data_IF_006874777532
#
_entry.id   IF_006874777532
#
_cell.length_a   1.000
_cell.length_b   1.000
_cell.length_c   1.000
_cell.angle_alpha   90.00
_cell.angle_beta   90.00
_cell.angle_gamma   90.00
#
_symmetry.space_group_name_H-M   'P 1'
#
loop_
_entity.id
_entity.type
_entity.pdbx_description
1 polymer ?
#
# COMPACT_ATOMS: atom_id res chain seq x y z
N UNK A 1 -9.64 -25.68 -14.44
CA UNK A 1 -9.12 -25.26 -13.69
C UNK A 1 -10.32 -23.72 -13.33
N UNK A 2 -10.53 -23.44 -11.32
CA UNK A 2 -10.95 -21.93 -11.67
C UNK A 2 -10.27 -20.77 -11.66
N UNK A 3 -10.64 -19.72 -12.26
CA UNK A 3 -9.55 -18.99 -12.94
C UNK A 3 -9.58 -17.99 -11.14
N UNK A 4 -7.96 -17.80 -10.99
CA UNK A 4 -7.88 -16.71 -9.99
C UNK A 4 -9.10 -15.42 -9.78
N UNK A 5 -9.37 -15.27 -8.77
CA UNK A 5 -10.27 -14.28 -8.20
C UNK A 5 -9.79 -13.27 -8.19
N UNK A 6 -9.27 -11.92 -8.84
CA UNK A 6 -8.89 -10.45 -8.57
C UNK A 6 -8.97 -9.37 -8.08
N UNK A 7 -9.13 -8.97 -6.60
CA UNK A 7 -9.49 -7.72 -6.85
C UNK A 7 -8.28 -6.17 -6.82
N UNK A 8 -8.80 -5.29 -7.23
CA UNK A 8 -7.80 -3.99 -8.01
C UNK A 8 -7.93 -3.15 -7.31
N UNK A 9 -6.82 -2.30 -6.20
CA UNK A 9 -7.46 -1.01 -5.40
C UNK A 9 -6.49 -0.02 -6.29
N UNK A 10 -6.65 1.44 -6.85
CA UNK A 10 -6.08 2.26 -8.11
C UNK A 10 -6.99 3.39 -6.82
N UNK A 11 -6.53 4.44 -6.89
CA UNK A 11 -7.59 6.02 -6.59
C UNK A 11 -7.46 6.44 -7.73
N UNK A 12 -6.48 6.28 -9.09
CA UNK A 12 -6.73 6.38 -10.65
C UNK A 12 -7.70 6.01 -11.09
N UNK A 13 -8.89 6.12 -11.47
CA UNK A 13 -10.04 5.26 -12.38
C UNK A 13 -8.81 5.19 -13.59
N UNK A 14 -8.53 6.02 -14.41
CA UNK A 14 -7.78 5.34 -15.73
C UNK A 14 -7.19 4.09 -15.64
N UNK A 15 -6.16 3.98 -14.01
CA UNK A 15 -5.75 2.59 -13.65
C UNK A 15 -6.19 1.42 -13.93
N UNK A 16 -7.55 1.97 -13.02
CA UNK A 16 -8.08 0.76 -13.27
C UNK A 16 -8.70 -0.13 -14.37
N UNK A 17 -9.28 0.96 -14.56
CA UNK A 17 -9.95 0.54 -15.98
C UNK A 17 -8.67 -0.33 -16.91
N UNK A 18 -7.39 0.36 -17.46
CA UNK A 18 -6.52 -0.27 -18.18
C UNK A 18 -6.06 -1.54 -17.61
N UNK A 19 -5.96 -1.44 -16.05
CA UNK A 19 -5.71 -2.71 -15.32
C UNK A 19 -6.77 -4.21 -15.47
N UNK A 20 -7.89 -3.63 -16.04
CA UNK A 20 -9.07 -4.40 -15.87
C UNK A 20 -8.99 -5.24 -17.50
N UNK A 21 -9.16 -4.20 -18.24
CA UNK A 21 -9.02 -4.65 -19.89
C UNK A 21 -7.44 -5.70 -20.27
N UNK A 22 -6.52 -5.81 -19.41
CA UNK A 22 -5.29 -6.39 -19.32
C UNK A 22 -5.76 -7.81 -18.94
N UNK A 23 -6.55 -7.81 -17.95
CA UNK A 23 -6.54 -9.20 -17.10
C UNK A 23 -7.90 -9.59 -17.04
N UNK A 24 -9.36 -9.07 -17.72
CA UNK A 24 -10.41 -9.79 -17.76
C UNK A 24 -10.59 -11.08 -19.00
N UNK A 25 -9.08 -11.13 -20.04
CA UNK A 25 -9.20 -12.43 -20.28
C UNK A 25 -8.84 -13.59 -19.75
N UNK A 26 -7.96 -13.50 -18.86
CA UNK A 26 -7.17 -14.91 -18.19
C UNK A 26 -7.72 -14.76 -16.57
N UNK A 27 -8.26 -14.06 -16.15
CA UNK A 27 -8.41 -14.03 -14.53
C UNK A 27 -10.31 -13.68 -14.76
N UNK A 28 -11.09 -13.87 -13.40
CA UNK A 28 -11.98 -13.42 -12.88
C UNK A 28 -11.81 -11.98 -12.15
N UNK A 29 -12.07 -11.07 -12.32
CA UNK A 29 -12.47 -9.71 -11.78
C UNK A 29 -13.61 -9.79 -10.23
N UNK A 30 -12.70 -9.58 -9.45
CA UNK A 30 -13.98 -9.73 -8.24
C UNK A 30 -14.82 -8.30 -7.95
N UNK A 31 -13.72 -7.53 -7.89
CA UNK A 31 -14.34 -5.66 -8.19
C UNK A 31 -12.95 -4.91 -8.19
N UNK A 32 -13.07 -3.59 -7.67
CA UNK A 32 -12.05 -2.72 -7.49
C UNK A 32 -12.51 -2.06 -6.22
N UNK A 33 -11.41 -0.74 -5.91
CA UNK A 33 -11.50 0.19 -4.85
C UNK A 33 -10.84 0.86 -4.99
N UNK A 34 -11.14 2.05 -4.67
CA UNK A 34 -10.37 3.21 -4.51
C UNK A 34 -9.45 3.79 -3.66
N UNK A 35 -9.62 3.11 -2.77
CA UNK A 35 -8.98 3.31 -1.28
C UNK A 35 -8.63 1.74 -0.56
N UNK A 36 -7.33 1.89 0.54
CA UNK A 36 -6.91 0.84 0.96
C UNK A 36 -8.51 0.27 2.09
N UNK A 37 -9.29 1.43 2.53
CA UNK A 37 -10.35 0.97 3.38
C UNK A 37 -11.60 0.02 2.98
N UNK A 38 -11.98 0.30 1.17
CA UNK A 38 -13.19 -0.24 1.04
C UNK A 38 -12.21 -1.19 0.62
N UNK A 39 -10.81 -1.34 -0.13
CA UNK A 39 -9.96 -2.72 -0.18
C UNK A 39 -10.55 -4.09 0.90
N UNK A 40 -10.12 -3.48 1.95
CA UNK A 40 -10.26 -3.77 3.02
C UNK A 40 -11.93 -4.88 3.44
N UNK A 41 -13.04 -3.91 3.06
CA UNK A 41 -14.12 -4.31 2.94
C UNK A 41 -15.01 -5.40 1.56
N UNK A 42 -14.66 -4.92 0.42
CA UNK A 42 -14.88 -6.17 -0.43
C UNK A 42 -13.65 -7.15 -0.29
N UNK A 43 -12.34 -6.98 0.13
CA UNK A 43 -11.51 -8.37 0.37
C UNK A 43 -12.58 -9.15 1.11
N UNK A 44 -12.51 -9.12 2.19
CA UNK A 44 -14.01 -9.94 3.05
C UNK A 44 -14.51 -10.37 2.55
N UNK A 45 -16.01 -9.77 1.62
CA UNK A 45 -17.09 -10.20 1.06
C UNK A 45 -16.62 -11.20 0.00
N UNK A 46 -15.46 -10.62 -0.75
CA UNK A 46 -15.11 -11.20 -1.89
C UNK A 46 -14.13 -12.35 -1.65
N UNK A 47 -13.42 -12.73 -0.96
CA UNK A 47 -12.42 -13.47 -0.81
C UNK A 47 -11.38 -14.06 -1.93
N UNK A 48 -10.79 -13.02 -2.21
CA UNK A 48 -10.12 -12.56 -3.78
C UNK A 48 -9.10 -13.65 -3.59
N UNK A 49 -8.15 -14.71 -4.44
CA UNK A 49 -6.99 -15.07 -4.68
C UNK A 49 -5.91 -14.12 -4.39
N UNK A 50 -5.95 -13.05 -5.57
CA UNK A 50 -4.99 -11.81 -5.66
C UNK A 50 -5.10 -10.53 -5.34
N UNK A 51 -4.95 -9.91 -4.60
CA UNK A 51 -4.61 -8.28 -4.39
C UNK A 51 -4.01 -7.68 -5.21
N UNK A 52 -4.15 -6.35 -6.46
CA UNK A 52 -3.29 -6.12 -7.16
C UNK A 52 -3.53 -4.48 -6.34
N UNK A 53 -2.68 -4.01 -6.06
CA UNK A 53 -2.51 -2.79 -4.85
C UNK A 53 -1.65 -1.71 -5.73
N UNK A 54 -2.11 -0.14 -5.45
CA UNK A 54 -1.31 0.35 -5.44
C UNK A 54 -0.91 1.12 -3.83
N UNK A 55 0.49 1.53 -3.76
CA UNK A 55 1.04 2.12 -2.32
C UNK A 55 0.58 3.49 -2.06
N UNK A 56 0.47 4.33 -2.81
CA UNK A 56 -0.18 5.72 -2.55
C UNK A 56 -1.72 5.23 -3.08
N UNK A 57 -2.62 5.21 -1.94
CA UNK A 57 -4.14 5.34 -1.58
C UNK A 57 -4.82 6.42 -0.53
N UNK A 58 -5.66 6.95 -0.83
CA UNK A 58 -5.83 8.23 0.15
C UNK A 58 -6.48 6.86 0.97
N UNK A 59 -7.11 7.42 2.42
CA UNK A 59 -8.14 7.06 3.63
C UNK A 59 -6.91 5.87 4.38
N UNK A 60 -6.36 5.37 3.59
CA UNK A 60 -5.30 3.87 4.21
C UNK A 60 -4.75 3.82 3.26
N UNK A 61 -3.43 3.57 2.91
CA UNK A 61 -2.37 3.53 2.29
C UNK A 61 -2.07 1.89 2.08
N UNK A 62 -1.43 1.49 0.91
CA UNK A 62 -1.71 0.07 0.52
C UNK A 62 -0.87 -0.56 1.53
N UNK A 63 0.46 -0.22 1.68
CA UNK A 63 1.25 -1.50 2.51
C UNK A 63 0.67 -1.18 4.13
N UNK A 64 -0.30 -0.20 4.40
CA UNK A 64 -1.02 -0.63 5.89
C UNK A 64 -2.09 -1.49 5.83
N UNK A 65 -2.84 -1.43 4.62
CA UNK A 65 -3.67 -2.29 3.58
C UNK A 65 -3.43 -3.24 3.94
N UNK A 66 -2.09 -3.83 3.17
CA UNK A 66 -1.59 -5.42 3.45
C UNK A 66 -1.29 -5.40 4.37
N UNK A 67 -0.92 -5.08 5.68
CA UNK A 67 -0.99 -5.60 6.96
C UNK A 67 -2.26 -6.42 7.21
N UNK A 68 -3.28 -5.02 7.16
CA UNK A 68 -4.29 -5.73 8.00
C UNK A 68 -5.27 -6.86 7.01
N UNK A 69 -5.02 -6.81 5.81
CA UNK A 69 -5.79 -8.01 4.84
C UNK A 69 -5.27 -9.14 5.09
N UNK A 70 -3.89 -9.11 5.42
CA UNK A 70 -2.97 -10.45 5.48
C UNK A 70 -3.21 -11.06 6.80
N UNK A 71 -3.80 -10.05 7.90
CA UNK A 71 -4.46 -10.77 8.97
C UNK A 71 -5.58 -11.20 8.60
N UNK A 72 -6.85 -10.83 7.98
CA UNK A 72 -8.32 -11.51 7.86
C UNK A 72 -7.84 -12.95 7.12
N UNK A 73 -7.20 -12.51 6.08
CA UNK A 73 -6.96 -13.37 4.75
C UNK A 73 -5.48 -13.91 4.68
N UNK A 74 -4.66 -14.79 5.26
CA UNK A 74 -3.94 -15.00 5.13
C UNK A 74 -3.15 -15.36 3.71
N UNK A 75 -4.17 -16.30 3.13
CA UNK A 75 -3.64 -16.96 1.82
C UNK A 75 -4.00 -16.00 0.40
N UNK A 76 -4.61 -15.31 0.69
CA UNK A 76 -4.66 -13.94 -0.34
C UNK A 76 -3.16 -13.45 -0.59
N UNK A 77 -2.64 -13.48 -2.06
CA UNK A 77 -1.62 -12.91 -2.56
C UNK A 77 -1.97 -11.16 -2.39
N UNK A 78 -0.50 -10.73 -2.68
CA UNK A 78 -0.89 -9.37 -2.95
C UNK A 78 0.47 -9.11 -3.66
N UNK A 79 0.24 -8.15 -4.81
CA UNK A 79 1.22 -7.46 -5.68
C UNK A 79 0.84 -6.09 -6.00
N UNK A 80 2.28 -5.57 -5.29
CA UNK A 80 2.00 -3.72 -5.52
C UNK A 80 2.22 -3.71 -6.96
N UNK A 81 1.24 -2.44 -7.52
CA UNK A 81 1.28 -1.68 -8.76
C UNK A 81 1.35 -0.47 -8.72
N UNK A 82 2.66 -0.11 -8.76
CA UNK A 82 2.82 1.51 -8.45
C UNK A 82 4.15 2.21 -9.56
N UNK A 83 3.84 3.46 -8.54
CA UNK A 83 5.05 4.10 -9.55
C UNK A 83 6.18 4.44 -8.30
N UNK A 84 6.01 3.76 -7.13
CA UNK A 84 7.89 4.04 -6.28
C UNK A 84 8.26 2.90 -6.98
N UNK A 85 10.01 3.23 -7.56
CA UNK A 85 11.14 2.63 -7.89
C UNK A 85 12.08 2.36 -6.45
N UNK A 86 11.91 3.17 -5.66
CA UNK A 86 12.69 3.31 -4.01
C UNK A 86 12.68 1.89 -3.57
N UNK A 87 14.16 1.71 -3.33
CA UNK A 87 14.15 0.60 -2.48
C UNK A 87 13.60 0.03 -0.76
N UNK A 88 13.47 0.95 -0.34
CA UNK A 88 12.92 1.49 0.94
C UNK A 88 11.52 1.22 0.69
N UNK A 89 10.86 1.29 -0.13
CA UNK A 89 8.87 0.98 -0.54
C UNK A 89 9.64 -0.15 -0.70
N UNK A 90 10.20 -1.11 -1.84
CA UNK A 90 10.20 -2.85 -1.79
C UNK A 90 10.33 -3.40 -0.93
N UNK A 91 11.14 -3.15 -0.09
CA UNK A 91 11.50 -3.56 1.41
C UNK A 91 10.77 -3.31 2.36
N UNK A 92 9.54 -2.49 1.96
CA UNK A 92 8.21 -1.98 3.20
C UNK A 92 7.22 -3.24 3.06
N UNK A 93 7.07 -3.43 1.64
CA UNK A 93 6.03 -3.56 0.98
C UNK A 93 6.22 -5.49 1.36
N UNK A 94 6.93 -5.90 0.82
CA UNK A 94 7.85 -7.05 1.44
C UNK A 94 8.11 -7.59 3.03
N UNK A 95 8.48 -6.63 3.68
CA UNK A 95 7.75 -6.78 5.09
C UNK A 95 6.44 -6.30 5.86
N UNK A 96 5.49 -6.22 4.76
CA UNK A 96 3.72 -6.29 5.02
C UNK A 96 3.80 -7.32 4.56
N UNK A 97 3.88 -8.38 3.71
CA UNK A 97 3.66 -9.88 3.30
C UNK A 97 3.63 -9.74 2.30
N UNK A 98 3.93 -8.76 0.80
CA UNK A 98 3.90 -8.67 -0.25
C UNK A 98 4.07 -10.34 -1.17
N UNK A 99 3.80 -10.50 -1.92
CA UNK A 99 4.01 -11.37 -3.00
C UNK A 99 4.52 -11.29 -4.22
N UNK A 100 4.21 -9.92 -4.77
CA UNK A 100 5.06 -8.91 -5.99
C UNK A 100 4.94 -7.66 -6.05
N UNK A 101 5.91 -7.06 -6.22
CA UNK A 101 6.10 -5.79 -6.98
C UNK A 101 6.18 -5.41 -8.20
N UNK A 102 5.63 -4.90 -8.46
CA UNK A 102 5.90 -3.92 -10.00
C UNK A 102 5.63 -2.40 -10.14
N UNK A 103 5.83 -2.01 -11.37
CA UNK A 103 5.70 -0.90 -12.12
C UNK A 103 4.87 -0.53 -12.55
N UNK A 104 4.42 0.65 -12.45
CA UNK A 104 2.93 1.15 -13.43
C UNK A 104 3.18 1.44 -14.94
N UNK A 105 4.49 1.28 -15.17
CA UNK A 105 5.06 1.86 -16.19
C UNK A 105 5.18 0.12 -17.25
N UNK A 106 5.75 -0.73 -16.48
CA UNK A 106 6.27 -2.01 -16.62
C UNK A 106 4.87 -3.02 -16.59
N UNK A 107 3.56 -2.87 -15.73
CA UNK A 107 2.54 -3.37 -15.47
C UNK A 107 1.76 -4.10 -17.12
N UNK A 108 1.71 -3.50 -17.82
CA UNK A 108 1.07 -4.15 -19.52
C UNK A 108 1.62 -5.52 -19.95
N UNK A 109 3.00 -5.39 -19.51
CA UNK A 109 4.14 -6.29 -20.08
C UNK A 109 4.05 -7.05 -18.99
N UNK A 110 4.16 -6.88 -18.03
CA UNK A 110 4.57 -8.11 -16.84
C UNK A 110 3.67 -8.87 -15.84
N UNK A 111 2.31 -7.88 -15.64
CA UNK A 111 1.69 -8.57 -14.58
C UNK A 111 0.87 -9.48 -15.20
N UNK A 112 0.27 -10.31 -16.20
CA UNK A 112 0.07 -11.31 -16.37
C UNK A 112 0.64 -12.32 -15.79
N UNK A 113 2.07 -12.46 -16.07
CA UNK A 113 3.23 -12.99 -15.73
C UNK A 113 3.37 -13.20 -14.28
N UNK A 114 3.38 -11.88 -13.49
CA UNK A 114 3.64 -11.57 -11.88
C UNK A 114 2.50 -12.62 -11.05
N UNK A 115 0.91 -12.24 -11.41
CA UNK A 115 0.26 -13.20 -11.20
C UNK A 115 0.32 -14.68 -10.97
N UNK A 116 0.45 -14.85 -12.03
CA UNK A 116 0.82 -16.59 -12.22
C UNK A 116 2.11 -17.00 -11.82
N UNK A 117 3.44 -16.53 -11.47
CA UNK A 117 4.10 -16.53 -10.42
C UNK A 117 4.03 -16.73 -8.92
N UNK A 118 3.06 -15.63 -9.03
CA UNK A 118 2.79 -15.58 -7.67
C UNK A 118 1.64 -16.46 -6.79
N UNK A 119 0.76 -17.27 -7.78
CA UNK A 119 0.08 -18.20 -7.53
C UNK A 119 0.73 -19.29 -7.61
N UNK A 120 2.08 -19.47 -8.10
CA UNK A 120 3.05 -20.85 -8.21
C UNK A 120 3.46 -20.45 -6.51
N UNK A 121 3.46 -19.72 -5.81
CA UNK A 121 4.00 -19.21 -4.57
C UNK A 121 5.19 -19.07 -4.69
N UNK A 122 6.08 -18.03 -5.77
CA UNK A 122 7.01 -17.61 -6.36
C UNK A 122 7.04 -15.98 -5.66
N UNK A 123 7.92 -14.99 -5.47
CA UNK A 123 7.83 -13.58 -5.58
C UNK A 123 8.29 -13.15 -6.71
N UNK A 124 7.49 -12.06 -7.26
CA UNK A 124 8.06 -11.41 -8.41
C UNK A 124 8.42 -10.11 -7.90
N UNK A 125 9.46 -9.23 -8.85
CA UNK A 125 10.11 -8.27 -8.39
C UNK A 125 9.97 -7.56 -9.54
N UNK A 126 9.64 -6.63 -10.29
CA UNK A 126 9.93 -6.39 -11.68
C UNK A 126 11.40 -6.02 -12.06
N UNK A 127 11.94 -6.20 -12.93
CA UNK A 127 13.58 -6.33 -13.20
C UNK A 127 14.11 -4.65 -13.02
N UNK A 128 13.48 -3.69 -13.41
CA UNK A 128 13.69 -2.47 -13.03
C UNK A 128 14.04 -1.88 -11.49
N UNK A 129 13.32 -2.25 -10.46
CA UNK A 129 13.50 -2.35 -9.60
C UNK A 129 14.23 -2.81 -9.11
N UNK A 130 14.75 -4.20 -9.16
CA UNK A 130 15.75 -5.13 -9.02
C UNK A 130 16.96 -4.38 -9.28
N UNK A 131 17.38 -3.08 -10.38
CA UNK A 131 18.53 -2.93 -11.10
C UNK A 131 18.66 -1.90 -9.76
N UNK A 132 17.85 -1.30 -9.93
CA UNK A 132 17.76 0.10 -8.46
C UNK A 132 18.29 0.19 -7.56
N UNK A 133 17.24 -1.15 -6.82
CA UNK A 133 17.64 -1.84 -5.55
C UNK A 133 19.33 -2.36 -5.17
N UNK A 134 19.59 -3.14 -6.18
CA UNK A 134 21.11 -3.47 -6.13
C UNK A 134 22.32 -2.45 -6.09
N UNK A 135 21.85 -1.50 -7.00
CA UNK A 135 22.71 -0.63 -6.97
C UNK A 135 23.53 0.20 -5.59
N UNK A 136 23.03 0.31 -5.10
CA UNK A 136 23.49 0.79 -3.45
C UNK A 136 24.67 -0.57 -3.07
N UNK A 137 24.35 -1.50 -3.51
CA UNK A 137 25.22 -3.00 -3.07
C UNK A 137 26.35 -2.75 -3.78
N UNK A 138 26.72 -2.12 -4.86
CA UNK A 138 27.82 -2.01 -6.15
C UNK A 138 28.40 -0.25 -5.68
N UNK A 139 27.78 0.66 -5.24
CA UNK A 139 28.14 2.03 -5.57
C UNK A 139 27.86 2.47 -3.88
N UNK A 140 28.65 2.11 -3.04
CA UNK A 140 28.37 2.95 -1.39
C UNK A 140 26.45 3.61 -1.11
N UNK A 141 26.22 2.82 -0.09
CA UNK A 141 25.03 2.59 0.68
C UNK A 141 25.03 4.35 0.85
N UNK A 142 23.46 5.10 0.21
CA UNK A 142 22.69 5.97 0.95
C UNK A 142 22.14 5.14 2.28
N UNK A 143 22.36 6.07 3.63
CA UNK A 143 21.65 5.65 4.60
C UNK A 143 19.72 5.12 4.09
N UNK A 144 19.50 4.27 4.88
CA UNK A 144 18.36 3.49 4.13
C UNK A 144 17.43 4.63 5.46
N UNK A 145 16.40 5.35 4.90
CA UNK A 145 15.35 6.58 5.07
C UNK A 145 14.29 5.44 6.22
N UNK A 146 14.76 5.38 7.09
CA UNK A 146 13.85 4.44 8.01
C UNK A 146 12.34 4.73 7.57
N UNK A 147 11.50 4.31 6.65
CA UNK A 147 10.40 4.23 7.08
C UNK A 147 9.79 3.98 8.35
N UNK A 148 9.40 4.83 9.00
CA UNK A 148 8.30 4.71 10.32
C UNK A 148 9.01 3.17 11.16
N UNK A 149 9.30 2.60 11.11
CA UNK A 149 9.46 1.58 11.75
C UNK A 149 9.25 1.78 13.36
N UNK A 150 8.94 2.69 14.04
CA UNK A 150 8.75 3.16 15.08
C UNK A 150 7.31 3.08 15.23
N UNK A 151 6.87 3.63 14.46
CA UNK A 151 4.89 3.73 14.79
C UNK A 151 4.26 2.85 14.35
N UNK A 152 3.44 2.57 15.81
CA UNK A 152 2.32 1.42 15.33
C UNK A 152 1.27 2.14 14.28
N UNK A 153 0.54 0.88 13.90
CA UNK A 153 -0.04 0.66 12.81
C UNK A 153 -1.46 2.11 12.88
N UNK A 154 -1.99 1.97 13.93
CA UNK A 154 -2.46 3.27 14.36
C UNK A 154 -2.16 4.69 14.10
N UNK A 155 -1.16 4.84 14.89
CA UNK A 155 -0.18 5.96 14.36
C UNK A 155 -0.28 6.43 13.36
N UNK A 156 0.30 5.38 12.11
CA UNK A 156 0.51 5.66 10.46
C UNK A 156 -0.82 5.61 10.18
N UNK A 157 -2.30 5.21 10.62
CA UNK A 157 -3.13 5.91 9.84
C UNK A 157 -3.72 7.61 10.47
N UNK A 158 -3.12 7.76 11.77
CA UNK A 158 -3.82 9.16 12.21
C UNK A 158 -2.69 9.88 11.26
N UNK A 159 -1.83 9.93 11.02
CA UNK A 159 -0.92 10.53 10.42
C UNK A 159 -1.00 10.99 9.15
N UNK A 160 -1.89 9.95 8.46
CA UNK A 160 -2.23 9.93 7.05
C UNK A 160 -3.24 10.51 6.70
N UNK A 161 -3.98 10.76 7.70
CA UNK A 161 -5.12 11.04 7.72
C UNK A 161 -5.31 12.81 7.63
N UNK A 162 -3.93 12.86 9.20
CA UNK A 162 -4.08 14.59 9.46
C UNK A 162 -3.35 15.12 8.09
N UNK A 163 -2.18 14.10 7.36
CA UNK A 163 -1.51 14.37 6.49
C UNK A 163 -2.31 15.37 5.10
N UNK A 164 -3.33 14.06 4.75
CA UNK A 164 -4.97 14.10 4.26
C UNK A 164 -5.64 15.79 4.35
N UNK A 165 -5.44 16.61 6.00
CA UNK A 165 -6.19 17.84 5.75
C UNK A 165 -7.45 16.77 6.75
N UNK A 166 -7.36 15.96 7.33
CA UNK A 166 -8.75 15.08 8.01
C UNK A 166 -9.08 16.09 9.07
N UNK A 167 -10.00 16.83 9.91
CA UNK A 167 -10.38 17.08 10.50
C UNK A 167 -10.41 15.75 12.09
N UNK A 168 -9.91 16.10 13.10
CA UNK A 168 -10.20 15.30 14.30
C UNK A 168 -11.70 14.44 14.30
N UNK A 169 -12.89 15.19 14.05
CA UNK A 169 -14.00 14.56 13.85
C UNK A 169 -14.24 13.61 12.79
N UNK A 170 -13.56 14.10 11.35
CA UNK A 170 -13.58 12.79 10.72
C UNK A 170 -12.91 12.02 10.47
N UNK A 171 -11.65 12.24 11.07
CA UNK A 171 -10.88 11.13 11.79
C UNK A 171 -11.19 10.20 12.47
N UNK A 172 -12.29 10.58 13.65
CA UNK A 172 -12.52 9.76 14.45
C UNK A 172 -13.83 8.65 14.02
N UNK A 173 -14.51 9.79 12.61
CA UNK A 173 -15.36 8.87 12.44
C UNK A 173 -15.24 7.86 11.32
N UNK A 174 -13.89 8.05 10.64
CA UNK A 174 -13.08 7.26 9.34
C UNK A 174 -12.82 6.38 10.58
N UNK A 175 -12.11 6.15 11.46
CA UNK A 175 -11.26 5.61 12.16
C UNK A 175 -12.16 4.94 13.18
N UNK A 176 -13.76 4.78 13.53
CA UNK A 176 -14.68 4.48 14.31
C UNK A 176 -14.45 4.39 16.00
N UNK A 177 -13.81 5.81 16.21
CA UNK A 177 -13.01 5.78 17.88
C UNK A 177 -13.66 6.94 18.03
N UNK A 178 -13.41 7.42 19.14
CA UNK A 178 -13.74 9.07 19.84
C UNK A 178 -12.80 10.08 19.84
N UNK A 179 -13.31 11.26 19.60
CA UNK A 179 -12.46 12.04 19.17
C UNK A 179 -11.01 12.17 20.10
N UNK A 180 -10.95 12.21 21.55
CA UNK A 180 -10.35 12.28 22.32
C UNK A 180 -9.63 10.80 22.20
N UNK A 181 -9.78 9.60 21.44
CA UNK A 181 -9.14 8.65 21.26
C UNK A 181 -7.85 9.20 19.87
N UNK A 182 -8.11 9.83 18.89
CA UNK A 182 -7.43 10.91 17.62
C UNK A 182 -6.63 11.38 18.34
N UNK A 183 -7.10 12.75 19.09
CA UNK A 183 -6.17 13.48 19.95
C UNK A 183 -5.01 12.88 20.23
N UNK A 184 -5.57 11.71 21.50
CA UNK A 184 -4.25 11.05 22.33
C UNK A 184 -2.95 10.32 21.54
N UNK A 185 -3.93 9.87 20.24
CA UNK A 185 -2.50 9.24 19.23
C UNK A 185 -1.82 10.61 17.92
N UNK A 186 -2.71 11.50 17.95
CA UNK A 186 -1.41 12.81 17.89
C UNK A 186 -1.04 13.03 18.62
N UNK A 187 -1.03 13.47 19.95
CA UNK A 187 -0.07 13.65 20.57
C UNK A 187 0.92 13.10 20.94
N UNK A 188 0.83 11.59 20.86
CA UNK A 188 1.95 10.28 21.12
C UNK A 188 2.62 10.67 19.59
N UNK A 189 1.93 10.55 18.57
CA UNK A 189 2.38 10.90 17.77
C UNK A 189 3.68 11.94 17.43
N UNK A 190 3.29 12.68 18.07
CA UNK A 190 4.06 14.18 17.76
C UNK A 190 5.29 14.33 18.70
N UNK A 191 4.69 13.56 19.80
CA UNK A 191 6.01 13.69 20.98
C UNK A 191 7.05 12.49 20.55
N UNK A 192 6.48 11.13 20.15
CA UNK A 192 7.18 10.52 19.37
C UNK A 192 8.54 10.92 18.28
N UNK A 193 7.92 12.02 17.63
CA UNK A 193 8.35 12.45 16.14
C UNK A 193 9.45 13.85 16.71
N UNK A 194 8.98 13.92 17.88
CA UNK A 194 9.36 15.53 18.26
C UNK A 194 9.40 16.82 17.87
N UNK A 195 8.49 16.26 16.96
CA UNK A 195 6.95 17.52 16.16
C UNK A 195 6.32 18.10 16.76
N UNK A 196 6.08 19.15 16.91
CA UNK A 196 4.80 20.18 17.55
C UNK A 196 3.97 21.00 16.36
N UNK A 197 3.95 21.13 15.15
CA UNK A 197 3.16 21.63 13.93
C UNK A 197 2.06 20.46 13.78
N UNK A 198 0.91 20.70 13.26
CA UNK A 198 0.21 19.49 12.18
C UNK A 198 1.17 19.89 11.01
N UNK A 199 1.59 21.34 10.70
CA UNK A 199 2.30 21.33 9.14
C UNK A 199 3.63 20.58 9.48
N UNK A 200 4.54 20.28 10.05
CA UNK A 200 5.45 19.30 10.59
C UNK A 200 5.21 17.84 10.31
N UNK A 201 3.95 17.51 11.03
CA UNK A 201 3.31 15.97 10.84
C UNK A 201 3.44 15.79 9.44
N UNK A 202 2.31 16.58 8.54
CA UNK A 202 1.95 16.51 7.03
C UNK A 202 3.78 16.67 5.96
N UNK A 203 4.35 17.43 6.61
CA UNK A 203 5.87 17.21 5.93
C UNK A 203 6.60 15.94 6.01
N UNK A 204 6.23 15.56 6.94
CA UNK A 204 6.85 14.20 7.69
C UNK A 204 6.28 13.01 6.81
N UNK A 205 4.74 12.83 6.81
CA UNK A 205 4.25 12.28 5.97
C UNK A 205 4.51 11.60 4.65
N UNK A 206 4.62 13.26 4.01
CA UNK A 206 4.85 13.25 2.45
C UNK A 206 6.30 12.95 2.36
N UNK A 207 7.45 13.27 3.29
CA UNK A 207 8.77 12.88 3.28
C UNK A 207 8.64 11.09 3.73
N UNK A 208 8.06 10.39 4.05
CA UNK A 208 7.79 9.27 4.18
C UNK A 208 7.32 8.18 3.21
N UNK A 209 6.46 9.10 2.26
CA UNK A 209 5.47 8.74 1.35
C UNK A 209 4.40 7.99 1.83
N UNK A 210 3.85 8.24 2.96
CA UNK A 210 2.25 8.00 3.71
C UNK A 210 1.23 9.18 2.50
N UNK A 211 1.34 9.93 1.80
CA UNK A 211 0.84 10.53 1.38
C UNK A 211 1.14 10.82 -0.33
N UNK A 212 1.23 10.99 -1.39
CA UNK A 212 1.60 11.62 -2.38
C UNK A 212 0.94 13.14 -2.42
N UNK A 213 1.61 13.79 -2.90
CA UNK A 213 1.51 15.18 -3.01
C UNK A 213 0.72 15.72 -4.50
#
# INVERSE_FOLDING_TARGET
MRKPRLLIADDHTLVLEGLKRILESEFELAGTAENGRELLRLSEEMKPDVVLMDISMPLLNGIDATRQLLKMLPQTKVIFVTMHADSDYVAEAFRAGASGYLLKRSAASELVNAIQEVMRGRYYVTPLVTREALTPLFGGAPEPRKLSSTLTSRQREVLQLVAEGRSVKEIAAILKVSAKTVEFHKAALMERLGIHTTAELTRYAIGHGLVAV
#
